data_IF_973295946292
#
_entry.id   IF_973295946292
#
_cell.length_a   1.000
_cell.length_b   1.000
_cell.length_c   1.000
_cell.angle_alpha   90.00
_cell.angle_beta   90.00
_cell.angle_gamma   90.00
#
_symmetry.space_group_name_H-M   'P 1'
#
loop_
_entity.id
_entity.type
_entity.pdbx_description
1 polymer ?
#
# COMPACT_ATOMS: atom_id res chain seq x y z
N UNK A 1 -0.05 2.07 10.37
CA UNK A 1 -0.47 3.10 11.11
C UNK A 1 -1.84 3.68 10.00
N UNK A 2 -1.39 4.42 9.65
CA UNK A 2 -2.30 4.78 8.22
C UNK A 2 -3.21 3.75 7.64
N UNK A 3 -2.30 2.95 6.90
CA UNK A 3 -3.63 1.58 6.36
C UNK A 3 -4.51 1.37 7.07
N UNK A 4 -3.91 0.62 8.66
CA UNK A 4 -4.32 0.10 9.23
C UNK A 4 -6.22 1.18 9.50
N UNK A 5 -5.49 2.68 9.86
CA UNK A 5 -6.44 3.96 10.57
C UNK A 5 -7.53 4.19 9.35
N UNK A 6 -7.39 3.94 8.12
CA UNK A 6 -8.13 3.97 6.85
C UNK A 6 -9.31 2.99 7.05
N UNK A 7 -8.76 1.81 7.09
CA UNK A 7 -9.59 0.56 7.06
C UNK A 7 -10.75 0.78 8.15
N UNK A 8 -9.83 1.06 9.76
CA UNK A 8 -10.47 0.91 10.94
C UNK A 8 -11.77 2.48 10.69
N UNK A 9 -11.21 3.37 10.69
CA UNK A 9 -12.03 4.58 10.88
C UNK A 9 -12.44 5.09 9.79
N UNK A 10 -12.40 4.73 8.37
CA UNK A 10 -13.00 5.27 7.24
C UNK A 10 -13.98 3.83 6.37
N UNK A 11 -14.79 3.75 7.19
CA UNK A 11 -16.00 2.17 6.35
C UNK A 11 -16.56 2.20 4.93
N UNK A 12 -16.74 3.83 4.74
CA UNK A 12 -17.05 3.77 3.11
C UNK A 12 -16.30 4.28 2.12
N UNK A 13 -14.87 3.67 2.65
CA UNK A 13 -13.68 3.91 1.24
C UNK A 13 -13.91 2.33 0.83
N UNK A 14 -14.20 2.29 -0.63
CA UNK A 14 -14.75 1.36 -1.59
C UNK A 14 -12.94 0.61 -1.74
N UNK A 15 -12.32 1.08 -2.25
CA UNK A 15 -11.13 0.10 -2.53
C UNK A 15 -9.44 1.01 -2.10
N UNK A 16 -8.56 0.50 -1.25
CA UNK A 16 -7.37 0.98 -1.16
C UNK A 16 -6.24 0.57 -2.05
N UNK A 17 -5.86 1.19 -3.04
CA UNK A 17 -4.34 1.13 -3.46
C UNK A 17 -2.74 1.38 -3.15
N UNK A 18 -2.24 0.55 -2.83
CA UNK A 18 -1.20 0.13 -2.61
C UNK A 18 -0.37 0.14 -2.78
N UNK A 19 0.80 1.48 -3.30
CA UNK A 19 2.42 0.60 -4.38
C UNK A 19 3.32 -0.15 -3.04
N UNK A 20 3.89 -0.91 -3.89
CA UNK A 20 4.33 -2.21 -3.51
C UNK A 20 5.76 -2.44 -4.17
N UNK A 21 6.86 -1.91 -3.87
CA UNK A 21 8.15 -2.33 -4.43
C UNK A 21 8.37 -3.88 -4.27
N UNK A 22 9.13 -4.17 -5.31
CA UNK A 22 9.71 -5.52 -5.33
C UNK A 22 10.84 -5.47 -3.88
N UNK A 23 10.85 -6.26 -2.78
CA UNK A 23 12.10 -6.08 -1.71
C UNK A 23 12.78 -7.57 -1.49
N UNK A 24 14.19 -7.17 -1.61
CA UNK A 24 14.91 -8.70 -1.56
C UNK A 24 14.44 -9.88 -1.66
N UNK A 25 14.08 -10.15 -3.21
CA UNK A 25 13.45 -10.97 -3.96
C UNK A 25 11.98 -11.07 -3.52
N UNK A 26 11.00 -10.66 -2.63
CA UNK A 26 10.01 -10.46 -2.12
C UNK A 26 9.24 -9.95 -3.16
N UNK A 27 8.27 -10.60 -3.56
CA UNK A 27 7.17 -10.31 -4.54
C UNK A 27 5.97 -9.10 -3.59
N UNK A 28 6.01 -7.88 -4.30
CA UNK A 28 4.61 -7.19 -3.73
C UNK A 28 3.43 -7.69 -3.02
N UNK A 29 2.55 -8.85 -3.77
CA UNK A 29 1.57 -9.37 -3.32
C UNK A 29 2.20 -10.29 -1.86
N UNK A 30 3.27 -11.04 -1.96
CA UNK A 30 3.83 -11.97 -0.68
C UNK A 30 4.13 -10.55 0.09
N UNK A 31 4.49 -9.46 0.10
CA UNK A 31 4.97 -8.29 1.04
C UNK A 31 3.29 -7.80 1.49
N UNK A 32 2.28 -7.77 0.64
CA UNK A 32 1.00 -7.24 1.74
C UNK A 32 0.42 -8.38 2.17
N UNK A 33 0.56 -9.36 2.24
CA UNK A 33 0.56 -10.20 3.48
C UNK A 33 1.24 -10.02 4.65
N UNK A 34 3.03 -10.09 4.54
CA UNK A 34 3.36 -9.54 5.54
C UNK A 34 2.95 -8.63 6.33
N UNK A 35 3.14 -7.14 5.60
CA UNK A 35 2.13 -6.43 6.35
C UNK A 35 1.08 -6.83 7.11
N UNK A 36 0.13 -7.53 6.64
CA UNK A 36 -1.12 -8.07 7.42
C UNK A 36 -1.05 -8.96 8.18
N UNK A 37 0.29 -9.60 8.45
CA UNK A 37 0.77 -10.29 9.71
C UNK A 37 1.22 -9.35 11.07
N UNK A 38 1.43 -8.20 10.77
CA UNK A 38 1.92 -7.26 12.15
C UNK A 38 0.55 -7.29 12.71
N UNK A 39 1.10 -6.94 13.87
CA UNK A 39 0.60 -7.21 15.15
C UNK A 39 -1.10 -5.70 15.35
N UNK A 40 -0.67 -4.61 14.71
CA UNK A 40 -1.50 -3.55 14.27
C UNK A 40 -2.88 -3.98 13.74
N UNK A 41 -2.81 -5.13 12.79
CA UNK A 41 -3.97 -5.35 12.35
C UNK A 41 -4.45 -6.25 12.98
N UNK A 42 -4.15 -6.92 13.60
CA UNK A 42 -4.78 -8.47 14.89
C UNK A 42 -6.44 -7.65 15.16
N UNK A 43 -6.45 -6.61 15.91
CA UNK A 43 -8.44 -6.00 15.92
C UNK A 43 -8.71 -6.12 14.99
N UNK A 44 -8.16 -5.51 14.07
CA UNK A 44 -9.15 -5.21 12.84
C UNK A 44 -9.71 -6.36 12.18
N UNK A 45 -8.62 -7.34 12.16
CA UNK A 45 -8.97 -8.99 11.27
C UNK A 45 -10.10 -9.71 12.09
N UNK A 46 -9.86 -9.39 13.75
CA UNK A 46 -10.65 -10.09 14.37
C UNK A 46 -12.33 -9.48 14.54
N UNK A 47 -12.34 -8.50 14.36
CA UNK A 47 -13.56 -7.23 13.91
C UNK A 47 -14.29 -8.13 12.48
N UNK A 48 -13.54 -7.45 11.61
CA UNK A 48 -13.84 -7.72 10.18
C UNK A 48 -12.95 -7.99 9.29
N UNK A 49 -12.68 -9.31 9.17
CA UNK A 49 -11.44 -10.14 8.64
C UNK A 49 -11.29 -9.76 6.83
N UNK A 50 -12.45 -9.40 6.23
CA UNK A 50 -13.04 -9.35 4.74
C UNK A 50 -12.36 -7.47 4.61
N UNK A 51 -12.66 -7.45 5.61
CA UNK A 51 -11.75 -5.37 4.85
C UNK A 51 -10.73 -5.06 4.53
N UNK A 52 -9.85 -6.91 4.46
CA UNK A 52 -8.60 -6.48 4.27
C UNK A 52 -8.91 -6.87 2.26
N UNK A 53 -9.93 -7.21 2.04
CA UNK A 53 -10.01 -7.08 0.63
C UNK A 53 -10.10 -5.81 -0.27
N UNK A 54 -10.45 -5.22 0.52
CA UNK A 54 -10.45 -3.69 -0.12
C UNK A 54 -8.70 -2.92 -0.53
N UNK A 55 -7.69 -3.87 -0.20
CA UNK A 55 -6.59 -3.34 -0.34
C UNK A 55 -6.04 -4.28 -1.67
N UNK A 56 -5.38 -3.62 -2.24
CA UNK A 56 -5.39 -3.87 -3.83
C UNK A 56 -3.62 -3.35 -4.00
N UNK A 57 -2.86 -4.49 -4.46
CA UNK A 57 -1.49 -4.37 -4.42
C UNK A 57 -1.17 -3.49 -5.57
N UNK A 58 -0.40 -2.48 -5.89
CA UNK A 58 0.19 -2.27 -7.51
C UNK A 58 1.83 -2.34 -7.29
N UNK A 59 2.06 -3.21 -8.23
CA UNK A 59 3.48 -3.42 -8.48
C UNK A 59 4.11 -1.85 -8.62
N UNK A 60 5.37 -1.37 -7.97
CA UNK A 60 6.10 -0.33 -8.65
C UNK A 60 6.46 0.49 -7.31
N UNK A 61 7.31 1.34 -7.50
CA UNK A 61 8.86 1.79 -7.12
C UNK A 61 8.38 3.29 -7.48
N UNK A 62 8.29 4.43 -6.46
CA UNK A 62 8.11 5.89 -6.38
C UNK A 62 9.21 6.54 -7.44
N UNK A 63 10.54 6.39 -7.54
CA UNK A 63 11.79 6.48 -7.74
C UNK A 63 11.44 6.49 -9.80
N UNK A 64 10.94 5.47 -9.97
CA UNK A 64 10.72 5.59 -11.47
C UNK A 64 9.99 6.04 -12.05
N UNK A 65 10.22 6.27 -13.49
CA UNK A 65 9.07 7.03 -14.39
C UNK A 65 7.95 6.28 -14.40
N UNK A 66 6.56 6.81 -14.13
CA UNK A 66 5.41 6.68 -13.80
C UNK A 66 5.18 5.30 -12.74
N UNK A 67 6.08 6.12 -11.70
CA UNK A 67 5.95 4.79 -10.32
C UNK A 67 6.51 3.55 -10.66
N UNK A 68 7.15 3.19 -11.75
CA UNK A 68 7.42 1.79 -12.34
C UNK A 68 6.01 1.10 -12.32
N UNK A 69 4.73 1.82 -12.71
CA UNK A 69 3.54 0.97 -12.64
C UNK A 69 3.45 0.58 -14.19
N UNK A 70 2.61 -0.54 -14.07
CA UNK A 70 2.18 -0.87 -15.72
C UNK A 70 1.37 0.02 -16.20
N UNK A 71 0.85 0.07 -17.68
CA UNK A 71 0.25 0.94 -18.28
C UNK A 71 -1.58 0.72 -17.91
N UNK A 72 -1.70 -0.35 -17.58
CA UNK A 72 -3.21 -0.92 -16.71
C UNK A 72 -3.21 -0.60 -16.05
N UNK A 73 -2.17 -0.78 -14.74
CA UNK A 73 -2.46 -0.33 -13.32
C UNK A 73 -2.94 1.22 -13.17
N UNK A 74 -1.58 1.85 -14.28
CA UNK A 74 -1.43 3.31 -14.24
C UNK A 74 -2.75 3.58 -14.50
N UNK A 75 -3.48 3.43 -15.85
CA UNK A 75 -4.74 3.93 -16.52
C UNK A 75 -5.89 3.81 -15.47
N UNK A 76 -6.14 2.42 -14.57
CA UNK A 76 -6.72 2.14 -13.21
C UNK A 76 -6.52 3.43 -12.87
N UNK A 77 -5.83 3.49 -11.45
CA UNK A 77 -5.28 4.17 -10.72
C UNK A 77 -5.94 6.03 -10.71
N UNK A 78 -5.46 6.15 -12.30
CA UNK A 78 -5.79 7.24 -12.72
C UNK A 78 -7.34 7.82 -12.62
N UNK A 79 -8.34 6.76 -12.90
CA UNK A 79 -9.56 6.48 -13.38
C UNK A 79 -10.61 6.33 -11.73
N UNK A 80 -10.13 5.26 -10.78
CA UNK A 80 -10.40 5.08 -9.47
C UNK A 80 -10.07 6.23 -8.01
N UNK A 81 -8.96 6.66 -8.18
CA UNK A 81 -8.58 7.16 -6.78
C UNK A 81 -8.66 8.17 -6.85
N UNK A 82 -9.36 8.41 -5.86
CA UNK A 82 -9.87 10.33 -5.39
C UNK A 82 -9.06 11.04 -4.56
N UNK A 83 -7.99 10.53 -3.74
CA UNK A 83 -7.33 10.77 -2.99
C UNK A 83 -5.98 9.99 -3.00
N UNK A 84 -4.71 10.66 -3.02
CA UNK A 84 -3.26 10.56 -2.73
C UNK A 84 -2.56 10.18 -1.48
N UNK A 85 -2.53 9.24 -0.76
CA UNK A 85 -1.22 9.57 0.61
C UNK A 85 -0.29 9.92 0.17
N UNK A 86 1.06 10.34 -0.21
CA UNK A 86 2.18 10.03 -0.87
C UNK A 86 3.19 9.98 0.73
N UNK A 87 3.84 8.58 0.83
CA UNK A 87 3.86 8.65 2.35
C UNK A 87 5.75 7.34 2.18
N UNK A 88 5.52 7.09 0.73
CA UNK A 88 6.83 6.56 0.65
C UNK A 88 7.92 6.94 0.40
N UNK A 89 8.81 6.77 1.73
CA UNK A 89 10.14 7.66 1.71
C UNK A 89 11.29 6.88 2.31
N UNK A 90 12.66 6.64 1.87
CA UNK A 90 13.44 6.34 2.55
C UNK A 90 14.38 6.83 3.43
N UNK A 91 13.70 6.63 4.42
CA UNK A 91 14.90 6.82 5.67
C UNK A 91 15.57 6.31 6.24
N UNK A 92 16.59 7.46 6.86
CA UNK A 92 17.61 6.82 6.62
C UNK A 92 18.93 7.69 7.69
N UNK A 93 19.05 7.40 8.85
CA UNK A 93 19.74 8.21 9.69
C UNK A 93 21.39 8.49 9.46
N UNK A 94 21.73 7.57 8.74
CA UNK A 94 23.56 7.77 8.14
C UNK A 94 23.80 8.17 6.57
N UNK A 95 22.57 8.12 6.28
CA UNK A 95 23.01 8.75 4.74
C UNK A 95 22.83 10.23 4.60
N UNK A 96 24.11 10.88 4.19
CA UNK A 96 23.14 12.20 3.82
C UNK A 96 22.01 12.50 3.06
N UNK A 97 21.34 13.82 3.30
CA UNK A 97 20.61 13.68 2.19
C UNK A 97 20.97 14.20 0.89
N UNK A 98 19.83 13.25 -0.09
CA UNK A 98 19.92 13.31 -1.30
C UNK A 98 19.57 14.40 -1.80
#
# INVERSE_FOLDING_TARGET
ILLETLLRCCPGISTIYILLREKRGVQPECRKEQIFKKQIFKKLKEKQADVLNKVHVIPGDVTQPCMGMSQEDFLKVIREVTVVFHVAASISFIKPLK
#
